data_IF_105943319126
#
_entry.id   IF_105943319126
#
_cell.length_a   1.000
_cell.length_b   1.000
_cell.length_c   1.000
_cell.angle_alpha   90.00
_cell.angle_beta   90.00
_cell.angle_gamma   90.00
#
_symmetry.space_group_name_H-M   'P 1'
#
loop_
_entity.id
_entity.type
_entity.pdbx_description
1 polymer ?
#
# COMPACT_ATOMS: atom_id res chain seq x y z
N UNK A 1 0.73 -23.96 4.46
CA UNK A 1 1.26 -24.84 4.19
C UNK A 1 2.54 -24.28 5.05
N UNK A 2 3.38 -24.96 5.96
CA UNK A 2 4.35 -24.39 6.46
C UNK A 2 5.73 -25.44 5.57
N UNK A 3 6.69 -24.28 4.98
CA UNK A 3 8.09 -24.58 4.84
C UNK A 3 9.04 -24.18 5.82
N UNK A 4 10.21 -24.97 5.56
CA UNK A 4 11.30 -24.51 6.28
C UNK A 4 12.14 -23.75 4.79
N UNK A 5 12.61 -22.78 5.58
CA UNK A 5 13.54 -22.05 4.38
C UNK A 5 15.12 -21.70 4.68
N UNK A 6 16.26 -22.30 4.57
CA UNK A 6 17.87 -22.64 5.36
C UNK A 6 18.40 -21.26 4.16
N UNK A 7 18.81 -20.11 4.87
CA UNK A 7 19.86 -18.94 4.15
C UNK A 7 20.89 -19.17 4.70
N UNK A 8 21.92 -18.78 3.86
CA UNK A 8 23.37 -18.41 4.36
C UNK A 8 23.62 -17.01 4.74
N UNK A 9 23.92 -16.40 6.09
CA UNK A 9 23.74 -15.53 6.09
C UNK A 9 25.40 -15.11 7.24
N UNK A 10 25.89 -13.96 7.32
CA UNK A 10 26.72 -13.60 8.04
C UNK A 10 26.21 -13.95 9.88
N UNK A 11 27.15 -14.30 10.33
CA UNK A 11 27.11 -14.93 12.07
C UNK A 11 26.39 -13.59 12.71
N UNK A 12 27.26 -12.25 12.66
CA UNK A 12 27.41 -11.27 13.40
C UNK A 12 25.78 -10.59 13.04
N UNK A 13 24.88 -10.49 12.03
CA UNK A 13 23.83 -10.41 11.77
C UNK A 13 22.59 -10.85 12.03
N UNK A 14 22.78 -12.85 11.85
CA UNK A 14 21.89 -13.60 13.05
C UNK A 14 21.75 -12.97 13.88
N UNK A 15 22.81 -13.11 14.87
CA UNK A 15 22.73 -12.22 16.20
C UNK A 15 22.67 -11.47 16.87
N UNK A 16 22.49 -10.19 16.13
CA UNK A 16 21.77 -9.03 15.88
C UNK A 16 20.40 -9.15 15.70
N UNK A 17 20.01 -9.84 14.94
CA UNK A 17 18.19 -10.11 14.67
C UNK A 17 17.87 -10.29 15.64
N UNK A 18 18.18 -11.42 16.47
CA UNK A 18 17.73 -12.28 17.57
C UNK A 18 17.96 -11.76 18.37
N UNK A 19 18.84 -10.75 18.90
CA UNK A 19 19.04 -10.05 19.91
C UNK A 19 17.46 -9.04 19.86
N UNK A 20 17.32 -8.07 18.52
CA UNK A 20 15.89 -7.41 18.22
C UNK A 20 14.68 -8.41 18.44
N UNK A 21 14.45 -9.58 18.02
CA UNK A 21 13.42 -10.15 17.96
C UNK A 21 13.22 -10.57 19.53
N UNK A 22 14.03 -10.80 20.09
CA UNK A 22 13.96 -11.27 21.91
C UNK A 22 13.38 -9.86 22.51
N UNK A 23 13.96 -8.52 22.41
CA UNK A 23 13.78 -7.47 22.75
C UNK A 23 12.01 -7.14 22.18
N UNK A 24 11.80 -7.87 21.25
CA UNK A 24 10.55 -7.21 20.40
C UNK A 24 9.51 -8.60 21.00
N UNK A 25 9.87 -8.81 21.65
CA UNK A 25 8.72 -10.21 21.67
C UNK A 25 8.36 -10.96 20.84
N UNK A 26 9.75 -11.12 20.35
CA UNK A 26 9.15 -11.80 18.73
C UNK A 26 10.15 -12.89 18.18
N UNK A 27 9.71 -13.78 17.24
CA UNK A 27 10.17 -14.96 16.75
C UNK A 27 11.46 -14.29 15.15
N UNK A 28 12.94 -14.99 15.29
CA UNK A 28 13.22 -14.64 13.90
C UNK A 28 12.46 -14.56 12.70
N UNK A 29 12.02 -16.10 12.95
CA UNK A 29 11.19 -16.86 11.96
C UNK A 29 10.03 -15.89 10.84
N UNK A 30 9.21 -15.24 12.55
CA UNK A 30 8.25 -14.45 12.13
C UNK A 30 8.57 -13.37 11.64
N UNK A 31 9.94 -12.18 11.67
CA UNK A 31 10.16 -11.11 11.18
C UNK A 31 10.68 -11.59 10.06
N UNK A 32 11.18 -12.61 9.62
CA UNK A 32 11.35 -12.75 7.95
C UNK A 32 10.40 -13.06 7.01
N UNK A 33 8.89 -14.02 8.18
CA UNK A 33 7.93 -14.14 7.42
C UNK A 33 6.89 -13.01 6.93
N UNK A 34 7.49 -12.08 7.88
CA UNK A 34 6.64 -10.51 7.66
C UNK A 34 6.99 -9.36 6.81
N UNK A 35 8.47 -9.22 6.54
CA UNK A 35 9.63 -9.10 5.62
C UNK A 35 8.92 -9.30 4.19
N UNK A 36 8.92 -10.66 4.39
CA UNK A 36 9.23 -11.43 2.53
C UNK A 36 7.42 -11.49 2.40
N UNK A 37 6.39 -10.97 3.35
CA UNK A 37 5.20 -11.14 2.97
C UNK A 37 4.86 -9.26 2.28
N UNK A 38 5.86 -8.55 3.17
CA UNK A 38 6.01 -6.44 2.64
C UNK A 38 6.40 -6.56 1.59
N UNK A 39 7.46 -7.48 1.05
CA UNK A 39 8.30 -7.53 -0.03
C UNK A 39 7.19 -7.76 -1.09
N UNK A 40 6.85 -8.99 -1.05
CA UNK A 40 5.98 -9.66 -1.98
C UNK A 40 4.29 -9.46 -2.30
N UNK A 41 3.66 -8.65 -1.47
CA UNK A 41 2.37 -8.01 -1.26
C UNK A 41 2.04 -7.12 -2.15
N UNK A 42 3.15 -6.34 -2.54
CA UNK A 42 3.17 -4.57 -3.72
C UNK A 42 2.98 -5.10 -4.91
N UNK A 43 3.12 -6.31 -5.32
CA UNK A 43 2.75 -7.66 -6.44
C UNK A 43 1.48 -7.11 -6.85
N UNK A 44 0.47 -7.57 -6.20
CA UNK A 44 -1.18 -7.37 -6.79
C UNK A 44 -1.74 -6.36 -6.79
N UNK A 45 -1.47 -5.17 -6.72
CA UNK A 45 -2.65 -4.23 -6.77
C UNK A 45 -2.12 -2.78 -7.27
N UNK A 46 -1.55 -2.82 -8.77
CA UNK A 46 -1.74 -1.39 -9.60
C UNK A 46 -2.65 -1.25 -9.53
N UNK A 47 -3.23 -0.44 -8.93
CA UNK A 47 -4.56 0.30 -8.79
C UNK A 47 -5.27 0.00 -7.36
N UNK A 48 -5.07 0.69 -6.19
CA UNK A 48 -6.19 1.14 -5.27
C UNK A 48 -5.62 2.44 -5.08
N UNK A 49 -6.75 3.20 -5.78
CA UNK A 49 -7.15 4.52 -4.98
C UNK A 49 -7.66 4.92 -3.82
N UNK A 50 -6.41 5.89 -3.44
CA UNK A 50 -6.53 6.16 -1.62
C UNK A 50 -7.31 5.65 -1.33
N UNK A 51 -8.01 5.35 0.35
CA UNK A 51 -8.92 4.86 1.02
C UNK A 51 -9.87 6.51 0.98
N UNK A 52 -8.78 7.59 1.20
CA UNK A 52 -9.73 9.08 1.41
C UNK A 52 -10.37 9.24 -0.12
N UNK A 53 -9.67 9.15 -1.41
CA UNK A 53 -9.87 9.37 -2.55
C UNK A 53 -11.54 8.15 -2.67
N UNK A 54 -11.62 6.62 -2.55
CA UNK A 54 -12.71 6.25 -2.09
C UNK A 54 -13.85 6.89 -1.71
N UNK A 55 -13.83 7.43 -0.74
CA UNK A 55 -14.62 7.67 0.46
C UNK A 55 -15.25 9.21 0.10
N UNK A 56 -14.00 10.28 -0.95
CA UNK A 56 -14.44 11.51 -1.47
C UNK A 56 -15.27 11.10 -2.73
N UNK A 57 -14.92 10.30 -3.50
CA UNK A 57 -15.40 9.68 -4.76
C UNK A 57 -17.05 8.94 -4.56
N UNK A 58 -17.26 8.83 -3.03
CA UNK A 58 -18.59 7.85 -3.20
C UNK A 58 -19.53 9.10 -2.82
N UNK A 59 -19.47 9.83 -2.48
CA UNK A 59 -20.20 11.25 -1.81
C UNK A 59 -20.62 11.91 -2.87
N UNK A 60 -19.88 12.33 -4.03
CA UNK A 60 -20.40 12.83 -5.27
C UNK A 60 -21.03 11.83 -6.29
N UNK A 61 -22.02 11.99 -6.40
CA UNK A 61 -23.15 11.50 -7.64
C UNK A 61 -22.79 12.65 -8.44
N UNK A 62 -21.96 11.84 -9.64
CA UNK A 62 -21.56 12.31 -10.78
C UNK A 62 -22.73 12.26 -11.22
N UNK A 63 -23.64 12.76 -11.27
CA UNK A 63 -24.83 12.87 -12.52
C UNK A 63 -24.27 12.85 -13.89
N UNK A 64 -24.73 11.81 -14.98
CA UNK A 64 -24.23 11.92 -16.28
C UNK A 64 -24.23 13.13 -16.84
N UNK A 65 -24.38 14.18 -16.39
CA UNK A 65 -24.08 16.05 -16.84
C UNK A 65 -22.99 15.54 -17.61
N UNK A 66 -22.62 16.05 -18.62
CA UNK A 66 -21.47 16.65 -19.76
C UNK A 66 -20.43 17.66 -19.05
N UNK A 67 -19.51 17.48 -17.81
CA UNK A 67 -18.71 18.33 -17.34
C UNK A 67 -18.09 19.07 -18.26
N UNK A 68 -17.75 19.04 -19.18
CA UNK A 68 -17.06 19.64 -20.29
C UNK A 68 -17.92 20.92 -20.91
N UNK A 69 -19.03 20.73 -21.23
CA UNK A 69 -19.70 21.28 -21.60
C UNK A 69 -20.31 22.52 -20.45
N UNK A 70 -20.81 21.98 -19.59
CA UNK A 70 -20.87 23.28 -18.63
C UNK A 70 -19.99 24.24 -18.04
N UNK A 71 -18.50 23.75 -18.07
CA UNK A 71 -17.54 23.82 -17.74
C UNK A 71 -17.09 25.08 -18.97
N UNK A 72 -17.22 24.81 -20.18
CA UNK A 72 -16.72 25.74 -21.19
C UNK A 72 -17.97 26.85 -21.30
N UNK A 73 -19.19 26.29 -21.10
CA UNK A 73 -20.16 27.84 -20.67
C UNK A 73 -19.40 28.46 -19.61
N UNK A 74 -19.73 28.03 -18.58
CA UNK A 74 -19.21 29.20 -17.26
C UNK A 74 -18.12 29.88 -17.54
N UNK A 75 -16.74 29.41 -18.22
CA UNK A 75 -15.90 30.02 -18.81
C UNK A 75 -15.75 31.15 -20.07
N UNK A 76 -16.95 30.75 -20.57
CA UNK A 76 -17.69 31.76 -21.86
C UNK A 76 -18.01 32.93 -20.85
N UNK A 77 -18.96 32.65 -19.90
CA UNK A 77 -19.50 33.94 -19.71
C UNK A 77 -18.86 34.65 -18.41
N UNK A 78 -17.61 34.42 -17.91
CA UNK A 78 -17.27 34.59 -16.43
C UNK A 78 -15.56 35.43 -17.78
N UNK A 79 -15.64 35.06 -18.60
CA UNK A 79 -14.48 35.91 -19.32
C UNK A 79 -15.53 36.93 -20.29
N UNK A 80 -16.54 36.90 -20.72
CA UNK A 80 -17.30 37.50 -21.73
C UNK A 80 -17.34 38.88 -20.75
#
# INVERSE_FOLDING_TARGET
MDSKLTLKLNQQIIDQAKKYAKENNTSLSKLIENYLQAVTSRKKKRSKISPLVESLTGVIKAENTDYKKDYTDYLSQKYS
#
